data_IF_025440446010
#
_entry.id   IF_025440446010
#
_cell.length_a   1.000
_cell.length_b   1.000
_cell.length_c   1.000
_cell.angle_alpha   90.00
_cell.angle_beta   90.00
_cell.angle_gamma   90.00
#
_symmetry.space_group_name_H-M   'P 1'
#
loop_
_entity.id
_entity.type
_entity.pdbx_description
1 polymer ?
#
# COMPACT_ATOMS: atom_id res chain seq x y z
N UNK A 1 -4.29 -0.87 -10.28
CA UNK A 1 -4.16 -2.21 -9.80
C UNK A 1 -3.13 -2.86 -9.26
N UNK A 2 -3.79 -3.59 -8.38
CA UNK A 2 -2.49 -4.38 -7.25
C UNK A 2 -1.79 -5.50 -8.20
N UNK A 3 -0.57 -5.94 -8.06
CA UNK A 3 0.36 -7.01 -9.15
C UNK A 3 0.85 -7.63 -7.84
N UNK A 4 0.41 -9.31 -8.15
CA UNK A 4 1.34 -10.01 -6.92
C UNK A 4 2.27 -10.84 -7.86
N UNK A 5 3.16 -11.73 -7.03
CA UNK A 5 3.82 -12.84 -7.74
C UNK A 5 3.02 -13.66 -8.36
N UNK A 6 2.14 -14.31 -7.70
CA UNK A 6 1.06 -15.42 -7.89
C UNK A 6 1.46 -16.82 -6.70
N UNK A 7 -0.17 -17.39 -6.32
CA UNK A 7 1.11 -18.45 -5.81
C UNK A 7 -0.32 -19.53 -5.58
N UNK A 8 0.28 -21.11 -5.64
CA UNK A 8 -0.58 -22.07 -5.37
C UNK A 8 -1.46 -21.91 -4.18
N UNK A 9 -0.74 -21.76 -3.29
CA UNK A 9 -1.63 -21.44 -1.89
C UNK A 9 -2.98 -20.29 -2.03
N UNK A 10 -4.03 -20.49 -2.00
CA UNK A 10 -4.74 -19.26 -2.27
C UNK A 10 -4.95 -18.20 -0.84
N UNK A 11 -4.18 -18.66 0.07
CA UNK A 11 -4.49 -17.61 1.00
C UNK A 11 -3.67 -16.25 0.70
N UNK A 12 -2.96 -16.35 -0.28
CA UNK A 12 -2.02 -15.10 -0.49
C UNK A 12 -3.71 -14.34 -2.01
N UNK A 13 -3.52 -15.23 -2.39
CA UNK A 13 -4.87 -14.23 -3.07
C UNK A 13 -5.85 -14.14 -2.30
N UNK A 14 -6.57 -14.63 -1.42
CA UNK A 14 -7.47 -14.11 -0.59
C UNK A 14 -7.03 -12.66 0.12
N UNK A 15 -5.71 -12.89 0.62
CA UNK A 15 -4.97 -11.60 1.10
C UNK A 15 -4.75 -10.56 0.26
N UNK A 16 -4.75 -10.99 -1.25
CA UNK A 16 -4.43 -9.27 -2.30
C UNK A 16 -5.89 -8.98 -2.28
N UNK A 17 -6.73 -9.98 -2.58
CA UNK A 17 -8.27 -9.14 -2.55
C UNK A 17 -9.06 -8.38 -1.46
N UNK A 18 -8.39 -8.63 -0.16
CA UNK A 18 -8.80 -8.08 1.08
C UNK A 18 -7.68 -6.84 0.86
N UNK A 19 -6.94 -6.63 0.97
CA UNK A 19 -5.70 -5.38 0.64
C UNK A 19 -6.55 -4.89 -0.83
N UNK A 20 -6.99 -5.36 -1.69
CA UNK A 20 -7.44 -4.61 -2.68
C UNK A 20 -9.06 -3.59 -2.31
N UNK A 21 -9.28 -4.03 -1.27
CA UNK A 21 -10.62 -3.75 -0.80
C UNK A 21 -9.86 -2.65 0.20
N UNK A 22 -9.33 -2.42 1.34
CA UNK A 22 -8.88 -1.81 1.58
C UNK A 22 -8.27 -0.75 0.99
N UNK A 23 -7.32 -0.80 0.23
CA UNK A 23 -6.92 0.21 -1.02
C UNK A 23 -8.07 0.86 -1.70
N UNK A 24 -9.21 0.30 -2.01
CA UNK A 24 -9.99 1.19 -2.29
C UNK A 24 -10.84 1.87 -1.67
N UNK A 25 -10.99 0.86 -0.45
CA UNK A 25 -12.24 2.16 0.59
C UNK A 25 -11.12 3.76 1.27
N UNK A 26 -9.33 3.34 1.35
CA UNK A 26 -8.57 4.37 1.61
C UNK A 26 -8.43 5.65 -0.01
N UNK A 27 -8.75 5.16 -0.58
CA UNK A 27 -8.38 5.86 -2.28
C UNK A 27 -10.17 6.84 -2.26
N UNK A 28 -11.25 5.85 -1.98
CA UNK A 28 -12.47 6.80 -2.01
C UNK A 28 -12.68 8.11 -0.73
N UNK A 29 -11.75 7.95 0.38
CA UNK A 29 -11.59 8.33 1.45
C UNK A 29 -11.05 9.88 0.89
N UNK A 30 -9.50 9.51 0.33
CA UNK A 30 -9.11 10.69 0.00
C UNK A 30 -9.41 11.60 -0.97
N UNK A 31 -10.40 10.89 -2.23
CA UNK A 31 -10.47 11.44 -3.51
C UNK A 31 -11.86 12.96 -2.60
N UNK A 32 -12.36 11.86 -1.62
CA UNK A 32 -13.95 12.88 -0.61
C UNK A 32 -13.15 14.27 -0.16
N UNK A 33 -12.36 13.48 1.22
CA UNK A 33 -11.50 14.70 1.55
C UNK A 33 -11.01 16.04 0.93
N UNK A 34 -10.62 15.68 -0.66
CA UNK A 34 -9.87 16.68 -1.58
C UNK A 34 -11.08 17.53 -2.12
N UNK A 35 -12.34 16.70 -2.72
CA UNK A 35 -13.18 17.13 -2.75
C UNK A 35 -14.19 18.23 -2.07
N UNK A 36 -14.15 18.00 -0.68
CA UNK A 36 -14.70 18.70 0.58
C UNK A 36 -13.87 19.90 0.63
N UNK A 37 -12.71 19.86 0.76
CA UNK A 37 -11.12 20.99 0.63
C UNK A 37 -11.30 22.00 -0.42
N UNK A 38 -11.97 21.05 -1.71
CA UNK A 38 -12.05 22.37 -2.72
C UNK A 38 -12.71 23.31 -2.69
N UNK A 39 -14.35 22.57 -2.50
CA UNK A 39 -15.48 23.25 -2.39
C UNK A 39 -15.49 24.38 -1.31
N UNK A 40 -14.96 24.06 -0.04
CA UNK A 40 -14.57 24.99 1.27
C UNK A 40 -13.51 26.06 0.43
N UNK A 41 -13.05 25.71 -0.49
CA UNK A 41 -12.06 27.10 -1.06
C UNK A 41 -12.84 27.88 -1.91
N UNK A 42 -14.12 27.65 -2.22
CA UNK A 42 -14.81 28.42 -3.62
C UNK A 42 -16.04 29.04 -2.92
N UNK A 43 -16.42 28.56 -1.95
CA UNK A 43 -17.13 29.19 -0.62
C UNK A 43 -16.66 30.59 0.27
N UNK A 44 -15.35 30.33 0.12
CA UNK A 44 -14.77 31.09 1.00
C UNK A 44 -14.98 33.00 0.50
N UNK A 45 -15.36 33.70 0.87
CA UNK A 45 -15.90 35.22 0.50
C UNK A 45 -14.53 35.95 0.41
N UNK A 46 -14.55 36.14 -0.81
CA UNK A 46 -13.21 37.11 -1.26
C UNK A 46 -13.39 38.63 -0.28
N UNK A 47 -11.91 38.71 -0.33
CA UNK A 47 -12.30 39.91 0.65
C UNK A 47 -12.16 41.35 0.04
N UNK A 48 -12.48 41.65 -1.47
CA UNK A 48 -12.84 42.14 -2.20
C UNK A 48 -14.78 42.67 -1.88
N UNK A 49 -15.04 41.48 -1.77
CA UNK A 49 -16.71 41.99 -1.39
C UNK A 49 -16.95 42.34 -0.25
N UNK A 50 -15.72 42.29 0.75
CA UNK A 50 -15.99 43.16 2.10
C UNK A 50 -16.08 44.81 2.04
N UNK A 51 -14.93 45.13 0.90
CA UNK A 51 -14.93 46.58 0.62
C UNK A 51 -15.92 47.18 -0.08
N UNK A 52 -16.87 46.45 -0.64
CA UNK A 52 -17.97 47.61 -1.46
C UNK A 52 -19.08 47.54 -0.56
N UNK A 53 -19.68 47.34 0.40
CA UNK A 53 -20.72 47.11 1.68
C UNK A 53 -20.03 48.67 2.80
N UNK A 54 -19.22 49.23 2.62
CA UNK A 54 -19.11 49.97 3.53
C UNK A 54 -18.75 51.65 2.66
N UNK A 55 -18.89 51.76 1.34
CA UNK A 55 -19.22 52.77 0.27
C UNK A 55 -20.79 53.25 0.09
N UNK A 56 -22.06 53.23 1.13
CA UNK A 56 -23.14 52.96 0.48
C UNK A 56 -23.88 53.94 1.47
N UNK A 57 -23.47 54.79 2.52
CA UNK A 57 -24.07 55.71 3.17
C UNK A 57 -23.89 56.86 2.98
N UNK A 58 -24.75 57.80 2.21
CA UNK A 58 -24.98 59.35 2.27
C UNK A 58 -26.12 59.51 1.33
N UNK A 59 -27.10 60.00 1.82
CA UNK A 59 -27.90 61.21 1.55
C UNK A 59 -29.10 60.73 0.90
N UNK A 60 -30.60 60.71 1.22
CA UNK A 60 -31.67 61.78 1.10
C UNK A 60 -33.06 60.75 1.40
N UNK A 61 -33.10 62.25 2.05
CA UNK A 61 -34.78 61.89 2.92
C UNK A 61 -35.95 61.92 1.56
N UNK A 62 -36.89 61.31 1.59
CA UNK A 62 -38.38 61.50 1.06
C UNK A 62 -39.05 60.11 1.51
N UNK A 63 -39.78 60.29 1.95
CA UNK A 63 -40.85 59.22 2.19
C UNK A 63 -41.72 58.57 0.83
N UNK A 64 -41.74 57.31 1.34
CA UNK A 64 -42.85 56.29 0.50
C UNK A 64 -42.66 54.69 0.88
N UNK A 65 -43.49 54.06 1.27
CA UNK A 65 -44.11 52.57 1.02
C UNK A 65 -43.30 51.92 1.12
N UNK A 66 -42.30 51.32 2.12
CA UNK A 66 -41.57 49.86 1.87
C UNK A 66 -42.26 48.66 1.24
N UNK A 67 -42.39 48.16 0.37
CA UNK A 67 -42.79 46.47 0.02
C UNK A 67 -41.46 46.02 0.25
N UNK A 68 -42.10 45.52 1.08
CA UNK A 68 -40.62 44.17 1.30
C UNK A 68 -41.32 43.05 0.53
N UNK A 69 -40.72 43.45 -0.29
CA UNK A 69 -40.09 42.14 -1.45
C UNK A 69 -38.76 41.27 -0.82
N UNK A 70 -39.41 40.04 -0.06
CA UNK A 70 -38.32 38.83 0.46
C UNK A 70 -37.43 38.35 -0.74
N UNK A 71 -36.31 38.55 -0.49
CA UNK A 71 -35.08 38.42 -1.49
C UNK A 71 -35.91 36.85 -1.50
N UNK A 72 -36.06 36.43 -2.98
CA UNK A 72 -36.23 34.90 -3.85
C UNK A 72 -34.85 34.07 -3.13
N UNK A 73 -34.50 33.65 -2.17
CA UNK A 73 -33.47 32.27 -2.13
C UNK A 73 -33.61 31.40 -2.95
N UNK A 74 -32.71 31.50 -4.30
CA UNK A 74 -32.84 30.49 -4.86
C UNK A 74 -31.67 29.06 -4.06
N UNK A 75 -32.75 28.24 -4.06
CA UNK A 75 -32.32 27.35 -3.94
C UNK A 75 -31.39 26.86 -4.46
N UNK A 76 -29.66 26.90 -4.20
CA UNK A 76 -28.82 26.18 -5.05
C UNK A 76 -29.17 24.68 -4.73
N UNK A 77 -29.46 23.50 -5.40
CA UNK A 77 -29.68 22.66 -6.17
C UNK A 77 -28.24 22.70 -5.70
N UNK A 78 -27.12 21.55 -4.53
CA UNK A 78 -26.34 20.91 -4.62
C UNK A 78 -26.27 19.70 -5.45
N UNK A 79 -25.74 20.06 -6.67
CA UNK A 79 -25.21 18.51 -7.02
C UNK A 79 -24.95 17.54 -6.43
N UNK A 80 -25.53 16.15 -6.25
CA UNK A 80 -24.46 15.52 -5.20
C UNK A 80 -23.09 15.32 -5.72
N UNK A 81 -22.04 15.08 -4.67
CA UNK A 81 -21.06 15.47 -5.18
C UNK A 81 -20.51 14.31 -6.18
N UNK A 82 -20.13 14.48 -7.33
CA UNK A 82 -19.59 13.73 -7.91
C UNK A 82 -19.16 12.23 -8.00
N UNK A 83 -19.86 10.98 -7.90
CA UNK A 83 -19.23 9.91 -7.83
C UNK A 83 -18.08 9.86 -8.38
N UNK A 84 -17.38 9.72 -7.58
CA UNK A 84 -15.48 9.34 -7.85
C UNK A 84 -15.76 8.17 -7.68
N UNK A 85 -15.81 7.29 -8.08
CA UNK A 85 -15.74 5.58 -8.31
C UNK A 85 -14.18 5.13 -8.79
N UNK A 86 -13.54 4.72 -7.38
CA UNK A 86 -12.44 3.89 -7.75
C UNK A 86 -12.72 2.97 -7.94
N UNK A 87 -12.03 2.38 -8.88
CA UNK A 87 -11.65 0.95 -9.18
C UNK A 87 -10.48 0.63 -9.13
N UNK A 88 -10.42 -0.75 -8.06
CA UNK A 88 -9.04 -1.56 -7.50
C UNK A 88 -9.53 -3.14 -8.29
N UNK A 89 -8.26 -3.63 -8.61
CA UNK A 89 -8.17 -4.74 -9.37
C UNK A 89 -6.76 -5.36 -8.81
N UNK A 90 -6.69 -6.68 -8.94
CA UNK A 90 -5.70 -7.64 -8.15
C UNK A 90 -5.17 -8.61 -9.92
N UNK A 91 -4.18 -8.43 -10.33
CA UNK A 91 -3.38 -9.31 -10.87
C UNK A 91 -2.23 -10.15 -10.30
N UNK A 92 -1.93 -11.19 -10.88
CA UNK A 92 -0.54 -11.82 -10.84
C UNK A 92 -0.07 -12.43 -11.80
N UNK A 93 0.94 -12.11 -12.12
CA UNK A 93 2.85 -12.17 -12.69
C UNK A 93 2.39 -13.85 -13.27
N UNK A 94 3.09 -14.86 -12.21
CA UNK A 94 2.63 -15.93 -12.46
C UNK A 94 1.30 -16.63 -11.60
N UNK A 95 1.54 -17.64 -12.29
CA UNK A 95 0.26 -18.97 -12.01
C UNK A 95 -0.90 -18.37 -11.91
N UNK A 96 -1.74 -17.41 -12.41
CA UNK A 96 -2.36 -17.34 -13.27
C UNK A 96 -3.13 -17.71 -14.57
N UNK A 97 -4.06 -18.07 -14.96
CA UNK A 97 -4.54 -18.47 -15.97
C UNK A 97 -4.41 -17.90 -17.74
N UNK A 98 -3.86 -16.72 -17.25
CA UNK A 98 -3.73 -15.60 -18.84
C UNK A 98 -2.16 -15.05 -18.11
N UNK A 99 -1.45 -14.92 -18.65
CA UNK A 99 -0.25 -13.43 -18.81
C UNK A 99 -0.66 -12.60 -18.54
N UNK A 100 0.14 -11.86 -17.17
CA UNK A 100 0.22 -10.30 -16.84
C UNK A 100 -0.08 -9.39 -17.55
N UNK A 101 0.41 -9.22 -19.16
CA UNK A 101 -0.11 -8.74 -20.41
C UNK A 101 -1.48 -8.69 -20.70
N UNK A 102 -1.97 -10.06 -20.68
CA UNK A 102 -3.34 -9.72 -20.86
C UNK A 102 -4.52 -10.16 -19.56
N UNK A 103 -4.16 -9.75 -18.55
CA UNK A 103 -4.71 -9.28 -17.31
C UNK A 103 -4.92 -7.48 -16.94
N UNK A 104 -3.96 -7.02 -17.84
CA UNK A 104 -3.71 -5.68 -17.44
C UNK A 104 -4.46 -5.28 -18.42
N UNK A 105 -4.51 -5.70 -19.97
CA UNK A 105 -5.27 -5.43 -20.92
C UNK A 105 -6.89 -5.74 -20.61
N UNK A 106 -7.41 -6.79 -20.12
CA UNK A 106 -8.74 -6.82 -19.97
C UNK A 106 -9.22 -6.04 -19.08
N UNK A 107 -8.18 -5.29 -17.86
CA UNK A 107 -8.75 -4.62 -17.19
C UNK A 107 -9.05 -3.72 -17.37
N UNK A 108 -7.94 -2.58 -18.34
CA UNK A 108 -8.00 -1.70 -18.64
C UNK A 108 -8.85 -1.34 -19.82
N UNK A 109 -9.24 -2.23 -20.75
CA UNK A 109 -10.70 -2.41 -21.42
C UNK A 109 -11.73 -1.97 -20.67
N UNK A 110 -12.08 -2.25 -19.73
CA UNK A 110 -12.99 -2.42 -18.46
C UNK A 110 -13.26 -0.88 -17.99
N UNK A 111 -11.23 -0.52 -17.68
CA UNK A 111 -11.52 0.77 -17.50
C UNK A 111 -11.78 2.12 -18.32
N UNK A 112 -11.68 1.72 -19.77
CA UNK A 112 -11.74 2.24 -20.88
C UNK A 112 -13.29 2.54 -21.14
N UNK A 113 -13.63 1.54 -21.11
CA UNK A 113 -15.62 1.15 -20.77
C UNK A 113 -16.32 2.08 -19.87
N UNK A 114 -15.57 2.41 -19.00
CA UNK A 114 -16.15 3.28 -17.57
C UNK A 114 -15.77 4.83 -17.84
N UNK A 115 -14.60 5.29 -18.85
CA UNK A 115 -14.18 6.73 -19.14
C UNK A 115 -12.92 6.85 -18.08
N UNK A 116 -12.55 5.68 -17.80
CA UNK A 116 -11.32 6.66 -16.68
C UNK A 116 -10.10 6.29 -17.89
N UNK A 117 -9.03 7.14 -17.90
CA UNK A 117 -7.89 7.25 -18.50
C UNK A 117 -6.68 7.29 -18.95
N UNK A 118 -6.36 6.46 -16.83
CA UNK A 118 -5.21 6.00 -16.21
C UNK A 118 -5.16 5.14 -15.86
N UNK A 119 -4.53 3.93 -15.92
CA UNK A 119 -4.32 3.36 -14.74
C UNK A 119 -3.17 2.85 -14.29
N UNK A 120 -2.95 2.86 -12.70
CA UNK A 120 -1.72 2.77 -12.03
C UNK A 120 -1.72 1.53 -11.78
N UNK A 121 -0.33 0.54 -11.76
CA UNK A 121 -0.06 -0.46 -11.63
C UNK A 121 0.74 -0.40 -10.75
N UNK A 122 0.97 -1.33 -9.57
CA UNK A 122 1.15 -1.25 -8.18
C UNK A 122 2.04 -2.81 -8.01
N UNK A 123 3.29 -2.79 -7.73
CA UNK A 123 3.97 -4.01 -7.42
C UNK A 123 3.91 -4.23 -6.26
N UNK A 124 2.95 -5.02 -5.65
CA UNK A 124 2.84 -6.01 -3.94
C UNK A 124 4.01 -6.98 -3.56
N UNK A 125 5.49 -6.04 -3.71
CA UNK A 125 6.51 -7.12 -3.77
C UNK A 125 7.31 -6.28 -2.78
N UNK A 126 8.02 -7.13 -1.69
CA UNK A 126 9.16 -6.46 -0.80
C UNK A 126 10.75 -6.41 -1.41
N UNK A 127 10.58 -7.52 -2.27
CA UNK A 127 12.19 -7.18 -2.99
C UNK A 127 12.02 -6.73 -4.61
N UNK A 128 13.23 -6.17 -5.12
CA UNK A 128 13.28 -5.39 -6.28
C UNK A 128 13.99 -6.72 -6.68
N UNK A 129 13.71 -7.93 -7.36
CA UNK A 129 13.98 -8.91 -7.76
C UNK A 129 13.72 -8.86 -9.34
N UNK A 130 14.27 -9.76 -10.40
CA UNK A 130 13.79 -9.56 -11.61
C UNK A 130 12.41 -9.94 -11.89
N UNK A 131 11.55 -10.12 -11.12
CA UNK A 131 10.32 -9.91 -11.76
C UNK A 131 9.82 -8.45 -11.66
N UNK A 132 10.39 -7.90 -10.36
CA UNK A 132 9.73 -6.55 -10.29
C UNK A 132 11.11 -5.47 -11.29
N UNK A 133 11.94 -6.12 -11.40
CA UNK A 133 13.29 -4.89 -12.34
C UNK A 133 13.12 -5.62 -13.87
N UNK A 134 12.63 -6.62 -14.43
CA UNK A 134 12.80 -7.49 -15.64
C UNK A 134 11.21 -7.35 -15.81
N UNK A 135 10.65 -8.83 -15.70
CA UNK A 135 9.13 -9.08 -15.84
C UNK A 135 8.11 -8.39 -15.87
N UNK A 136 7.94 -7.47 -15.18
CA UNK A 136 6.97 -6.53 -15.12
C UNK A 136 6.81 -5.87 -16.09
N UNK A 137 8.36 -4.48 -15.94
CA UNK A 137 7.92 -4.04 -17.48
C UNK A 137 8.21 -4.31 -18.88
N UNK A 138 8.01 -5.64 -18.93
CA UNK A 138 8.05 -6.15 -19.99
C UNK A 138 6.77 -6.34 -20.36
N UNK A 139 5.81 -7.11 -19.19
CA UNK A 139 4.56 -7.46 -19.46
C UNK A 139 3.51 -6.34 -19.53
N UNK A 140 3.80 -5.02 -18.82
CA UNK A 140 3.57 -3.55 -19.18
C UNK A 140 3.46 -3.15 -20.10
N UNK A 141 4.86 -3.20 -21.04
CA UNK A 141 4.95 -2.83 -22.45
C UNK A 141 3.86 -3.89 -23.75
N UNK A 142 3.70 -4.76 -23.51
CA UNK A 142 2.84 -5.90 -24.16
C UNK A 142 1.82 -5.41 -23.92
N UNK A 143 0.89 -5.37 -23.04
CA UNK A 143 -0.29 -4.50 -22.60
C UNK A 143 -0.51 -3.17 -23.34
N UNK A 144 0.56 -2.58 -22.59
CA UNK A 144 0.10 -0.96 -23.54
C UNK A 144 0.51 -0.86 -25.26
N UNK A 145 1.31 -1.74 -26.00
CA UNK A 145 1.35 -1.77 -27.33
C UNK A 145 -0.15 -2.01 -27.48
N UNK A 146 -1.15 -2.76 -26.83
CA UNK A 146 -2.16 -3.54 -27.40
C UNK A 146 -3.16 -2.29 -27.26
N UNK A 147 -3.22 -1.72 -25.89
CA UNK A 147 -4.44 -0.59 -25.47
C UNK A 147 -3.80 0.51 -26.27
N UNK A 148 -2.97 0.54 -26.81
CA UNK A 148 -2.40 1.85 -27.43
C UNK A 148 -2.79 3.32 -26.75
N UNK A 149 -2.86 4.17 -26.98
CA UNK A 149 -3.61 5.36 -26.36
C UNK A 149 -4.87 5.94 -25.90
N UNK A 150 -5.50 4.57 -25.53
CA UNK A 150 -6.91 4.34 -25.00
C UNK A 150 -7.21 4.81 -23.41
N UNK A 151 -5.57 4.75 -22.67
CA UNK A 151 -5.57 4.26 -21.41
C UNK A 151 -3.88 4.89 -21.40
N UNK A 152 -3.67 5.39 -20.21
CA UNK A 152 -2.60 5.58 -19.58
C UNK A 152 -1.79 4.60 -18.90
N UNK A 153 -1.24 4.03 -18.99
CA UNK A 153 0.14 2.84 -17.50
C UNK A 153 1.02 3.64 -16.79
N UNK A 154 1.05 3.92 -16.11
CA UNK A 154 1.59 3.82 -14.48
C UNK A 154 2.47 2.84 -14.08
N UNK A 155 3.52 3.03 -13.97
CA UNK A 155 3.93 1.97 -12.93
C UNK A 155 4.40 2.45 -11.90
N UNK A 156 4.15 1.86 -10.31
CA UNK A 156 4.36 2.63 -9.68
C UNK A 156 5.41 1.85 -9.10
N UNK A 157 6.39 2.75 -7.87
CA UNK A 157 7.07 2.05 -7.33
C UNK A 157 6.79 0.48 -6.01
N UNK A 158 6.91 -0.41 -6.15
CA UNK A 158 7.08 -1.72 -5.19
C UNK A 158 7.18 -1.01 -3.64
N UNK A 159 6.74 -2.25 -3.28
CA UNK A 159 6.14 -1.57 -1.81
C UNK A 159 7.09 -1.95 -0.60
N UNK A 160 7.66 -3.10 -0.81
CA UNK A 160 9.10 -2.84 -0.03
C UNK A 160 10.63 -2.17 -0.37
N UNK A 161 10.24 -1.33 -1.31
CA UNK A 161 11.50 -0.15 -1.49
C UNK A 161 10.90 1.24 -0.83
N UNK A 162 10.14 0.98 0.38
CA UNK A 162 9.85 2.58 0.53
C UNK A 162 10.29 2.42 1.87
N UNK A 163 10.74 4.11 2.88
CA UNK A 163 11.19 4.32 3.99
C UNK A 163 9.82 3.88 4.75
N UNK A 164 8.83 3.88 4.56
CA UNK A 164 7.49 3.79 5.69
C UNK A 164 7.62 2.17 5.82
N UNK A 165 8.29 1.26 4.51
CA UNK A 165 7.94 0.15 4.96
C UNK A 165 9.18 -0.21 6.25
N UNK A 166 9.80 0.00 6.46
CA UNK A 166 11.19 0.27 7.42
C UNK A 166 10.09 0.65 8.88
N UNK A 167 9.49 1.79 8.85
CA UNK A 167 8.45 2.85 10.22
C UNK A 167 7.68 1.11 10.19
N UNK A 168 7.06 0.29 9.52
CA UNK A 168 5.84 -0.84 9.68
C UNK A 168 6.94 -1.66 10.66
N UNK A 169 7.83 -2.08 9.83
CA UNK A 169 8.71 -3.21 10.95
C UNK A 169 9.57 -2.86 12.08
N UNK A 170 9.64 -1.22 12.52
CA UNK A 170 10.32 -0.93 13.19
C UNK A 170 8.99 -0.88 14.63
N UNK A 171 8.10 -0.25 14.19
CA UNK A 171 6.74 -0.50 14.97
C UNK A 171 5.99 -1.84 15.77
N UNK A 172 6.37 -3.03 14.76
CA UNK A 172 6.23 -4.45 15.03
C UNK A 172 7.15 -5.11 15.94
N UNK A 173 8.47 -4.32 15.79
CA UNK A 173 9.30 -5.33 16.53
C UNK A 173 9.03 -4.29 18.22
N UNK A 174 9.05 -3.06 17.99
CA UNK A 174 9.02 -2.48 19.18
C UNK A 174 7.95 -2.59 20.17
N UNK A 175 6.88 -3.12 19.75
CA UNK A 175 5.48 -4.01 20.41
C UNK A 175 6.10 -5.06 20.55
N UNK A 176 7.01 -5.81 20.91
CA UNK A 176 7.70 -7.20 20.72
C UNK A 176 8.68 -7.28 21.82
N UNK A 177 8.39 -7.63 23.30
CA UNK A 177 9.09 -7.67 24.27
C UNK A 177 10.52 -9.20 23.91
N UNK A 178 11.52 -8.25 23.74
CA UNK A 178 12.58 -9.46 23.05
C UNK A 178 14.41 -8.58 23.39
N UNK A 179 15.02 -9.13 23.18
CA UNK A 179 16.53 -8.80 23.61
C UNK A 179 17.15 -8.92 22.39
N UNK A 180 16.46 -9.87 21.54
CA UNK A 180 17.19 -9.59 19.94
C UNK A 180 15.82 -10.04 19.02
N UNK A 181 16.12 -9.52 18.07
CA UNK A 181 15.52 -10.10 16.79
C UNK A 181 15.91 -10.45 15.30
N UNK A 182 15.45 -11.57 14.52
CA UNK A 182 15.78 -12.21 13.43
C UNK A 182 14.55 -11.73 12.27
N UNK A 183 15.39 -10.94 11.46
CA UNK A 183 14.34 -10.97 10.31
C UNK A 183 14.98 -11.87 9.22
N UNK A 184 13.95 -12.85 9.09
CA UNK A 184 13.88 -13.88 8.16
C UNK A 184 12.83 -13.53 6.81
N UNK A 185 14.20 -13.46 5.80
CA UNK A 185 13.71 -13.51 4.24
C UNK A 185 13.76 -14.81 3.75
N UNK A 186 12.83 -14.80 2.33
CA UNK A 186 13.63 -15.93 1.53
C UNK A 186 14.55 -16.57 1.27
N UNK A 187 15.43 -15.19 0.68
CA UNK A 187 16.94 -15.43 0.43
C UNK A 187 17.27 -15.41 -1.13
N UNK A 188 18.16 -14.65 -1.96
CA UNK A 188 18.98 -15.19 -3.09
C UNK A 188 20.19 -15.95 -3.26
N UNK A 189 20.33 -16.90 -4.29
CA UNK A 189 21.25 -17.40 -4.43
C UNK A 189 22.35 -16.46 -5.21
N UNK A 190 21.97 -15.25 -6.04
CA UNK A 190 22.46 -14.57 -6.01
C UNK A 190 22.94 -13.11 -5.19
N UNK A 191 24.50 -13.15 -4.94
CA UNK A 191 24.93 -12.26 -3.89
C UNK A 191 24.46 -10.72 -3.87
N UNK A 192 23.84 -10.44 -5.02
CA UNK A 192 23.45 -9.02 -4.52
C UNK A 192 21.71 -9.07 -4.54
N UNK A 193 21.51 -10.17 -4.31
CA UNK A 193 19.86 -9.72 -3.94
C UNK A 193 19.78 -10.43 -2.49
N UNK A 194 20.44 -10.09 -2.04
CA UNK A 194 20.23 -10.28 -0.37
C UNK A 194 20.92 -8.76 0.49
N UNK A 195 21.81 -8.31 -0.53
CA UNK A 195 21.99 -6.75 0.10
C UNK A 195 21.21 -5.22 1.22
N UNK A 196 19.63 -5.66 -0.31
CA UNK A 196 18.54 -5.04 0.48
C UNK A 196 18.13 -5.08 1.90
N UNK A 197 18.05 -6.53 2.05
CA UNK A 197 17.31 -7.65 3.56
C UNK A 197 18.33 -7.05 4.55
N UNK A 198 19.97 -7.24 4.12
CA UNK A 198 21.03 -6.46 4.93
C UNK A 198 20.66 -5.30 5.72
N UNK A 199 21.02 -4.66 4.55
CA UNK A 199 20.40 -3.40 4.87
C UNK A 199 19.53 -2.77 5.83
N UNK A 200 17.76 -3.53 5.65
CA UNK A 200 16.97 -3.69 6.21
C UNK A 200 17.11 -3.96 7.66
N UNK A 201 17.48 -4.95 7.34
CA UNK A 201 18.09 -5.73 8.78
C UNK A 201 19.15 -4.64 10.22
N UNK A 202 19.98 -4.09 9.13
CA UNK A 202 20.97 -2.68 9.78
C UNK A 202 20.25 -2.12 10.50
N UNK A 203 19.01 -1.52 9.79
CA UNK A 203 18.33 -0.51 10.15
C UNK A 203 17.42 -0.72 11.16
N UNK A 204 16.91 -2.21 10.95
CA UNK A 204 16.10 -2.77 12.19
C UNK A 204 16.87 -3.19 13.37
N UNK A 205 18.10 -3.06 13.28
CA UNK A 205 18.68 -3.50 14.08
C UNK A 205 18.92 -4.98 14.84
N UNK A 206 18.01 -5.54 13.60
CA UNK A 206 17.99 -7.06 13.42
C UNK A 206 19.22 -7.84 13.51
N UNK A 207 19.27 -9.55 13.53
CA UNK A 207 20.07 -9.90 12.25
C UNK A 207 19.18 -10.80 11.20
N UNK A 208 19.79 -11.19 10.44
CA UNK A 208 19.46 -11.18 8.93
C UNK A 208 19.17 -12.97 8.87
N UNK A 209 18.31 -13.78 8.94
CA UNK A 209 18.36 -15.22 8.53
C UNK A 209 17.61 -15.80 7.25
N UNK A 210 18.02 -16.19 5.92
CA UNK A 210 17.45 -16.89 5.28
C UNK A 210 16.27 -18.26 4.90
N UNK A 211 15.70 -18.36 4.22
CA UNK A 211 14.49 -19.69 4.57
C UNK A 211 15.49 -20.42 3.49
N UNK A 212 15.92 -20.38 1.96
CA UNK A 212 16.32 -20.79 1.04
C UNK A 212 18.30 -20.98 1.06
N UNK A 213 18.68 -19.96 1.37
CA UNK A 213 20.40 -19.98 1.57
C UNK A 213 20.35 -20.07 3.01
N UNK A 214 21.74 -20.17 3.68
CA UNK A 214 22.79 -19.61 4.73
C UNK A 214 23.23 -18.18 4.91
N UNK A 215 23.01 -17.62 5.89
CA UNK A 215 22.66 -18.28 7.63
C UNK A 215 21.34 -18.57 7.41
N UNK A 216 20.87 -19.95 7.96
CA UNK A 216 19.01 -19.87 8.33
C UNK A 216 18.74 -19.98 9.52
N UNK A 217 17.50 -20.29 10.08
CA UNK A 217 16.80 -19.06 11.16
C UNK A 217 17.61 -19.60 12.34
N UNK A 218 18.21 -21.43 12.28
CA UNK A 218 18.55 -22.16 13.45
C UNK A 218 20.19 -21.26 13.91
N UNK A 219 20.91 -21.19 12.50
CA UNK A 219 22.32 -21.20 12.83
C UNK A 219 22.31 -19.10 13.51
N UNK A 220 21.24 -18.30 12.56
CA UNK A 220 21.38 -16.79 13.40
C UNK A 220 20.94 -17.47 14.86
N UNK A 221 19.98 -17.74 14.98
CA UNK A 221 19.17 -18.26 16.86
C UNK A 221 20.38 -19.02 17.70
N UNK A 222 20.91 -20.18 17.37
CA UNK A 222 22.17 -20.18 18.29
C UNK A 222 23.55 -19.32 17.95
N UNK A 223 23.51 -17.94 17.37
CA UNK A 223 24.36 -17.25 17.57
C UNK A 223 23.72 -16.18 18.30
N UNK A 224 22.92 -16.06 18.20
CA UNK A 224 22.00 -14.70 19.54
C UNK A 224 22.36 -15.27 21.06
N UNK A 225 21.71 -16.70 21.03
CA UNK A 225 21.80 -17.63 22.45
C UNK A 225 23.18 -17.44 22.72
N UNK A 226 24.24 -17.39 21.98
CA UNK A 226 25.82 -17.34 22.56
C UNK A 226 25.74 -16.12 22.92
N UNK A 227 25.58 -15.11 22.27
CA UNK A 227 25.40 -13.83 22.85
C UNK A 227 24.59 -13.27 23.97
N UNK A 228 23.87 -14.15 24.83
CA UNK A 228 23.49 -14.02 25.92
C UNK A 228 21.95 -13.76 25.64
N UNK A 229 20.90 -14.18 24.45
CA UNK A 229 19.76 -13.29 24.10
C UNK A 229 19.10 -14.88 24.73
N UNK A 230 17.98 -14.70 25.74
CA UNK A 230 16.89 -15.56 26.32
C UNK A 230 15.79 -15.27 25.85
N UNK A 231 15.44 -13.84 25.13
CA UNK A 231 14.14 -13.57 24.20
C UNK A 231 13.95 -13.02 22.61
N UNK A 232 14.38 -13.71 21.93
CA UNK A 232 14.77 -13.72 20.15
C UNK A 232 13.25 -13.62 19.57
N UNK A 233 13.25 -12.68 19.12
CA UNK A 233 11.74 -12.52 18.26
C UNK A 233 12.04 -13.07 16.58
N UNK A 234 11.12 -13.42 15.97
CA UNK A 234 11.49 -14.07 14.67
C UNK A 234 10.42 -13.02 13.68
N UNK A 235 10.98 -11.98 12.99
CA UNK A 235 9.85 -11.31 12.06
C UNK A 235 10.11 -11.91 10.66
N UNK A 236 9.17 -12.72 10.15
CA UNK A 236 8.81 -13.19 8.93
C UNK A 236 9.10 -11.59 7.83
N UNK A 237 10.36 -11.58 6.84
CA UNK A 237 9.64 -10.59 5.79
C UNK A 237 9.13 -11.31 4.89
N UNK A 238 7.86 -11.14 4.80
CA UNK A 238 6.78 -12.15 3.79
C UNK A 238 5.34 -10.94 3.87
N UNK A 239 5.06 -11.00 2.60
CA UNK A 239 3.86 -10.16 2.50
C UNK A 239 2.19 -11.05 3.44
N UNK A 240 2.61 -12.09 2.97
CA UNK A 240 1.34 -13.11 3.00
C UNK A 240 1.60 -14.73 4.10
N UNK A 241 0.60 -14.87 4.33
CA UNK A 241 0.81 -16.32 4.93
C UNK A 241 0.54 -16.99 3.75
N UNK A 242 1.64 -18.58 3.82
CA UNK A 242 1.57 -19.64 2.88
C UNK A 242 2.63 -20.26 3.02
N UNK A 243 2.93 -21.62 2.32
CA UNK A 243 3.48 -22.80 2.28
C UNK A 243 4.87 -22.21 3.54
N UNK A 244 5.63 -21.57 2.79
CA UNK A 244 7.05 -20.93 3.58
C UNK A 244 6.62 -20.50 4.78
N UNK A 245 5.87 -19.59 4.65
CA UNK A 245 5.64 -18.96 6.62
C UNK A 245 5.31 -20.13 7.45
N UNK A 246 4.57 -20.93 7.05
CA UNK A 246 3.95 -22.06 7.95
C UNK A 246 5.35 -23.03 8.07
N UNK A 247 6.47 -23.23 6.91
CA UNK A 247 7.69 -24.20 7.67
C UNK A 247 8.52 -23.08 8.37
N UNK A 248 8.43 -21.55 8.10
CA UNK A 248 8.93 -20.94 9.29
C UNK A 248 8.63 -21.24 10.63
N UNK A 249 7.18 -21.21 10.77
CA UNK A 249 6.18 -21.04 11.94
C UNK A 249 6.82 -22.84 12.83
N UNK A 250 6.61 -23.74 11.91
CA UNK A 250 7.18 -24.84 12.34
C UNK A 250 8.91 -24.97 12.72
N UNK A 251 9.65 -24.20 12.32
CA UNK A 251 11.01 -24.50 12.33
C UNK A 251 11.12 -23.68 13.96
N UNK A 252 10.11 -22.33 14.13
CA UNK A 252 10.10 -21.88 15.15
C UNK A 252 9.92 -22.91 16.11
N UNK A 253 8.72 -23.91 16.23
CA UNK A 253 8.23 -24.20 17.47
C UNK A 253 9.49 -25.37 17.73
N UNK A 254 10.14 -26.48 16.27
CA UNK A 254 11.14 -27.19 16.75
C UNK A 254 12.24 -26.55 17.79
N UNK A 255 12.60 -25.19 17.41
CA UNK A 255 13.58 -24.55 18.33
C UNK A 255 13.18 -24.08 19.62
N UNK A 256 11.72 -23.75 19.93
CA UNK A 256 11.53 -23.24 20.93
C UNK A 256 11.96 -25.16 21.91
N UNK A 257 11.16 -25.90 21.30
CA UNK A 257 11.00 -27.26 21.90
C UNK A 257 13.04 -27.67 22.28
N UNK A 258 13.61 -27.61 21.24
CA UNK A 258 14.97 -28.08 21.55
C UNK A 258 16.05 -26.97 22.97
N UNK A 259 15.46 -25.46 22.88
CA UNK A 259 15.63 -24.86 23.70
C UNK A 259 14.85 -24.22 24.56
N UNK A 260 14.31 -25.00 25.59
CA UNK A 260 13.18 -24.56 26.58
C UNK A 260 13.67 -23.55 27.45
N UNK A 261 14.74 -23.26 27.38
CA UNK A 261 15.18 -21.90 28.28
C UNK A 261 15.09 -20.59 27.46
N UNK A 262 15.21 -20.86 26.27
CA UNK A 262 14.81 -19.31 25.18
C UNK A 262 13.21 -19.50 24.80
N UNK A 263 13.24 -17.86 25.19
CA UNK A 263 11.36 -17.78 24.51
C UNK A 263 11.41 -17.32 22.79
N UNK A 264 11.28 -17.68 22.02
CA UNK A 264 11.14 -17.55 20.72
C UNK A 264 9.84 -16.69 20.50
N UNK A 265 9.44 -16.16 19.81
CA UNK A 265 8.36 -15.28 19.47
C UNK A 265 8.56 -14.91 18.36
N UNK A 266 7.54 -15.77 17.35
CA UNK A 266 7.52 -15.79 15.77
C UNK A 266 6.18 -14.50 15.86
N UNK A 267 6.35 -13.31 15.35
CA UNK A 267 5.67 -12.07 14.41
C UNK A 267 4.82 -12.49 13.22
N UNK A 268 3.67 -11.93 12.94
CA UNK A 268 2.75 -12.03 11.72
C UNK A 268 3.73 -11.88 10.52
N UNK A 269 3.35 -12.39 9.67
CA UNK A 269 3.67 -11.89 8.25
C UNK A 269 2.84 -10.01 8.24
N UNK A 270 3.50 -9.29 7.29
CA UNK A 270 3.32 -8.01 7.15
C UNK A 270 1.39 -8.05 6.75
N UNK A 271 0.47 -8.91 5.66
CA UNK A 271 -0.73 -9.07 5.91
C UNK A 271 -1.22 -8.10 5.01
N UNK A 272 -2.47 -8.38 4.50
CA UNK A 272 -3.51 -7.40 4.36
C UNK A 272 -3.83 -6.28 5.26
N UNK A 273 -2.98 -5.49 5.82
CA UNK A 273 -3.28 -4.81 6.92
C UNK A 273 -3.21 -2.97 6.32
N UNK A 274 -4.14 -2.57 7.67
CA UNK A 274 -3.96 -1.28 7.44
C UNK A 274 -2.77 -0.25 7.01
N UNK A 275 -1.55 -0.87 7.91
CA UNK A 275 -0.35 -0.28 7.49
C UNK A 275 -0.06 -0.25 6.05
N UNK A 276 -0.04 -1.63 5.89
CA UNK A 276 0.02 -1.93 4.11
C UNK A 276 -0.64 -1.92 2.87
N UNK A 277 -2.23 -1.15 3.76
CA UNK A 277 -3.07 -0.48 2.44
C UNK A 277 -2.52 0.78 2.41
N UNK A 278 -2.21 1.62 3.84
CA UNK A 278 -1.70 3.23 4.05
C UNK A 278 -0.82 3.02 2.98
N UNK A 279 -0.02 2.29 3.45
CA UNK A 279 1.37 2.60 2.21
C UNK A 279 1.31 2.43 1.05
N UNK A 280 0.38 1.38 0.35
CA UNK A 280 -0.08 1.00 -1.06
C UNK A 280 -0.86 2.43 -1.67
N UNK A 281 -1.60 3.11 -0.60
CA UNK A 281 -2.79 3.64 -1.13
C UNK A 281 -1.94 4.98 -1.58
N UNK A 282 -0.68 5.51 -0.39
CA UNK A 282 0.48 6.39 -0.87
C UNK A 282 0.76 6.59 -1.90
N UNK A 283 1.59 5.39 -2.44
CA UNK A 283 2.06 4.88 -3.54
C UNK A 283 0.84 5.51 -5.05
N UNK A 284 -0.14 5.14 -4.80
CA UNK A 284 -1.01 5.14 -5.60
C UNK A 284 -1.31 6.62 -6.17
N UNK A 285 -1.24 7.42 -4.73
CA UNK A 285 -1.40 8.70 -4.98
C UNK A 285 0.12 9.41 -5.67
N UNK A 286 0.72 9.11 -4.99
CA UNK A 286 2.16 10.43 -5.71
C UNK A 286 1.54 9.85 -7.00
#
# INVERSE_FOLDING_TARGET
MLISHGSRDPRPKEAMTRLADLVRSRLEDSLRAAHSATAAKKNSPSLEDDLQAVAGEQSSRSGRTLLLTRPRVKAQYEEPPARCDVIVGTACLELAPTDLSQQIYEFGQRLVAAGVRELKLLPVFLMAGVHVMEDLPAEIEKAKAVLGNSIELTLCPHLGGQARMVDILTRRLASTPAEAALLVAHGSRRPKGNRKVQTLGQQLNTEVAYWAIAPDIEEKAIELMQKGAQRIAILPYFLFAGGITDAITHRTEELAERFPKIKFRLLPTLGATDEVADLATHLLLS
#
